data_IF_330317349185
#
_entry.id   IF_330317349185
#
_cell.length_a   1.000
_cell.length_b   1.000
_cell.length_c   1.000
_cell.angle_alpha   90.00
_cell.angle_beta   90.00
_cell.angle_gamma   90.00
#
_symmetry.space_group_name_H-M   'P 1'
#
loop_
_entity.id
_entity.type
_entity.pdbx_description
1 polymer ?
#
# COMPACT_ATOMS: atom_id res chain seq x y z
N UNK A 1 31.70 -11.56 -41.09
CA UNK A 1 30.85 -10.93 -42.52
C UNK A 1 30.25 -9.76 -41.40
N UNK A 2 30.91 -9.28 -41.11
CA UNK A 2 31.05 -7.52 -41.10
C UNK A 2 29.50 -6.76 -41.52
N UNK A 3 29.62 -5.75 -40.73
CA UNK A 3 29.22 -4.48 -40.93
C UNK A 3 29.13 -3.78 -39.22
N UNK A 4 29.27 -2.88 -38.41
CA UNK A 4 29.98 -1.56 -39.00
C UNK A 4 29.13 -0.63 -39.11
N UNK A 5 29.01 0.48 -38.38
CA UNK A 5 28.91 1.96 -38.07
C UNK A 5 28.06 2.30 -38.22
N UNK A 6 27.31 3.77 -37.35
CA UNK A 6 27.41 5.05 -37.58
C UNK A 6 27.19 5.60 -36.08
N UNK A 7 28.23 6.33 -36.08
CA UNK A 7 28.24 7.69 -34.95
C UNK A 7 26.82 8.71 -35.74
N UNK A 8 26.69 9.46 -35.23
CA UNK A 8 26.63 10.82 -35.41
C UNK A 8 26.78 11.92 -34.26
N UNK A 9 27.05 12.63 -34.50
CA UNK A 9 28.11 13.54 -33.77
C UNK A 9 27.56 14.76 -34.27
N UNK A 10 26.52 15.85 -33.39
CA UNK A 10 26.47 17.53 -33.34
C UNK A 10 26.40 17.81 -32.03
N UNK A 11 26.78 18.88 -31.31
CA UNK A 11 27.50 20.32 -31.85
C UNK A 11 26.20 20.88 -31.39
N UNK A 12 26.72 21.87 -30.38
CA UNK A 12 27.23 23.24 -29.44
C UNK A 12 26.70 24.39 -30.54
N UNK A 13 25.91 25.66 -29.76
CA UNK A 13 26.20 26.49 -30.08
C UNK A 13 25.81 27.35 -28.59
N UNK A 14 26.66 28.27 -28.16
CA UNK A 14 25.93 29.25 -27.12
C UNK A 14 25.79 30.70 -27.25
N UNK A 15 24.44 31.44 -26.17
CA UNK A 15 24.13 32.71 -27.08
C UNK A 15 23.24 33.36 -25.78
N UNK A 16 23.91 33.68 -24.78
CA UNK A 16 24.19 35.47 -24.37
C UNK A 16 23.84 35.90 -23.19
N UNK A 17 24.14 36.48 -22.75
CA UNK A 17 23.66 37.68 -21.04
C UNK A 17 22.80 38.36 -21.41
N UNK A 18 22.40 38.31 -20.23
CA UNK A 18 21.48 40.21 -20.53
C UNK A 18 21.90 40.70 -18.70
N UNK A 19 22.86 41.57 -18.16
CA UNK A 19 22.92 41.99 -17.05
C UNK A 19 21.78 43.04 -17.04
N UNK A 20 20.83 42.80 -16.03
CA UNK A 20 20.10 44.49 -15.24
C UNK A 20 20.34 44.26 -14.18
N UNK A 21 21.11 45.48 -13.43
CA UNK A 21 21.38 46.21 -12.16
C UNK A 21 19.70 46.84 -12.22
N UNK A 22 19.22 46.24 -11.50
CA UNK A 22 18.19 47.23 -10.30
C UNK A 22 17.97 47.23 -8.94
N UNK A 23 18.94 48.25 -8.32
CA UNK A 23 19.14 49.27 -6.83
C UNK A 23 17.76 49.57 -6.71
N UNK A 24 17.02 48.82 -5.60
CA UNK A 24 16.58 49.96 -4.96
C UNK A 24 16.56 49.44 -3.49
N UNK A 25 16.81 50.16 -3.12
CA UNK A 25 17.00 50.44 -1.37
C UNK A 25 15.09 50.35 -0.29
N UNK A 26 14.88 49.34 0.76
CA UNK A 26 13.90 49.29 0.94
C UNK A 26 13.93 49.01 2.88
N UNK A 27 13.86 49.79 3.63
CA UNK A 27 14.52 49.42 5.25
C UNK A 27 13.28 48.91 5.41
N UNK A 28 13.15 47.86 6.66
CA UNK A 28 12.37 47.55 7.58
C UNK A 28 11.49 46.51 7.68
N UNK A 29 11.50 45.54 8.88
CA UNK A 29 10.64 45.01 9.64
C UNK A 29 11.26 43.86 10.19
N UNK A 30 11.07 43.71 11.28
CA UNK A 30 11.85 42.13 12.00
C UNK A 30 10.76 41.19 11.74
N UNK A 31 10.99 39.98 11.12
CA UNK A 31 10.45 38.74 11.02
C UNK A 31 10.15 38.30 12.37
N UNK A 32 9.51 37.90 13.34
CA UNK A 32 9.49 36.96 14.23
C UNK A 32 9.60 35.45 13.72
N UNK A 33 10.48 34.84 14.46
CA UNK A 33 10.41 33.68 14.40
C UNK A 33 9.19 32.77 14.19
N UNK A 34 9.53 32.11 12.96
CA UNK A 34 8.50 31.41 12.77
C UNK A 34 8.86 29.62 13.55
N UNK A 35 8.23 29.69 14.38
CA UNK A 35 8.33 27.96 14.97
C UNK A 35 7.62 27.08 13.75
N UNK A 36 8.85 26.18 13.72
CA UNK A 36 8.64 24.83 13.08
C UNK A 36 7.34 24.00 13.70
N UNK A 37 6.16 24.60 13.39
CA UNK A 37 5.08 23.76 13.76
C UNK A 37 5.15 22.56 13.04
N UNK A 38 4.96 21.48 13.78
CA UNK A 38 4.87 19.97 12.96
C UNK A 38 3.79 20.24 11.99
N UNK A 39 4.39 19.38 10.54
CA UNK A 39 3.13 19.28 9.70
C UNK A 39 2.66 18.19 10.06
N UNK A 40 1.64 18.24 10.48
CA UNK A 40 0.66 17.06 10.78
C UNK A 40 0.12 17.37 9.29
N UNK A 41 0.65 15.85 8.51
CA UNK A 41 0.74 15.22 7.59
C UNK A 41 -1.21 14.60 7.82
N UNK A 42 -1.86 15.51 7.38
CA UNK A 42 -3.64 15.25 7.45
C UNK A 42 -3.37 14.18 6.37
N UNK A 43 -3.43 12.82 6.88
CA UNK A 43 -3.97 11.45 5.99
C UNK A 43 -5.38 12.21 5.46
N UNK A 44 -5.15 12.32 4.07
CA UNK A 44 -6.48 12.22 3.19
C UNK A 44 -7.64 11.07 3.60
N UNK A 45 -8.89 11.33 4.40
CA UNK A 45 -9.90 10.90 4.36
C UNK A 45 -9.88 9.89 3.45
N UNK A 46 -10.10 8.80 3.26
CA UNK A 46 -10.39 7.85 1.73
C UNK A 46 -11.99 8.04 1.64
N UNK A 47 -12.67 7.64 0.83
CA UNK A 47 -13.84 8.09 0.74
C UNK A 47 -14.81 7.21 1.53
N UNK A 48 -15.80 8.30 1.58
CA UNK A 48 -16.96 7.78 3.16
C UNK A 48 -17.04 7.02 3.51
N UNK A 49 -16.23 6.64 4.60
CA UNK A 49 -16.65 5.30 5.27
C UNK A 49 -15.72 4.21 5.85
N UNK A 50 -14.63 4.37 4.94
CA UNK A 50 -13.31 3.84 5.44
C UNK A 50 -12.07 4.66 5.77
N UNK A 51 -12.32 4.69 7.49
CA UNK A 51 -10.70 4.96 8.04
C UNK A 51 -10.10 4.02 8.15
N UNK A 52 -8.81 4.52 7.45
CA UNK A 52 -7.13 3.29 8.16
C UNK A 52 -6.98 4.14 8.91
N UNK A 53 -7.30 3.35 10.61
CA UNK A 53 -6.49 3.56 11.49
C UNK A 53 -4.72 3.73 11.58
N UNK A 54 -3.77 2.43 11.11
CA UNK A 54 -2.77 2.44 11.13
C UNK A 54 -2.48 2.31 9.87
N UNK A 55 -2.18 2.85 9.23
CA UNK A 55 -1.02 3.20 7.31
C UNK A 55 0.16 2.26 7.65
N UNK A 56 0.58 1.27 7.01
CA UNK A 56 1.50 0.89 7.04
C UNK A 56 2.47 0.95 5.89
N UNK A 57 1.31 1.65 4.76
CA UNK A 57 1.97 2.21 3.37
C UNK A 57 1.55 3.39 2.96
N UNK A 58 2.23 3.94 1.73
CA UNK A 58 1.35 4.82 0.98
C UNK A 58 2.34 4.67 -0.26
N UNK A 59 1.65 4.28 -1.43
CA UNK A 59 2.17 5.03 -3.02
C UNK A 59 1.28 5.33 -3.84
N UNK A 60 1.45 6.96 -4.26
CA UNK A 60 0.77 7.51 -4.84
C UNK A 60 -0.96 7.78 -4.45
N UNK A 61 -1.63 7.50 -5.12
CA UNK A 61 -2.91 7.72 -4.64
C UNK A 61 -3.25 6.26 -3.81
N UNK A 62 -2.97 5.51 -3.77
CA UNK A 62 -2.74 4.27 -3.09
C UNK A 62 -2.29 4.44 -1.76
N UNK A 63 -3.43 4.34 -0.29
CA UNK A 63 -3.08 4.12 0.98
C UNK A 63 -3.08 2.64 1.01
N UNK A 64 -2.41 1.87 2.13
CA UNK A 64 -2.30 0.68 2.92
C UNK A 64 -2.22 0.43 4.20
N UNK A 65 -3.38 -0.43 4.79
CA UNK A 65 -3.15 -0.48 6.11
C UNK A 65 -4.47 -0.93 6.75
N UNK A 66 -4.68 -1.51 7.89
CA UNK A 66 -5.11 -1.96 9.24
C UNK A 66 -4.54 -3.27 9.06
N UNK A 67 -3.38 -3.69 8.62
CA UNK A 67 -2.83 -5.43 7.85
C UNK A 67 -2.43 -5.32 9.21
N UNK A 68 -2.82 -7.02 8.87
CA UNK A 68 -2.34 -8.09 10.14
C UNK A 68 -1.92 -9.03 9.36
N UNK A 69 -1.05 -10.10 9.94
CA UNK A 69 -1.30 -11.95 9.71
C UNK A 69 -1.46 -12.64 10.73
N UNK A 70 -2.69 -13.22 10.90
CA UNK A 70 -3.02 -14.39 11.89
C UNK A 70 -1.80 -15.34 11.73
N UNK A 71 -1.34 -15.45 13.36
CA UNK A 71 -0.71 -16.66 13.85
C UNK A 71 -0.69 -17.44 13.41
N UNK A 72 -0.42 -18.69 12.29
CA UNK A 72 -0.48 -19.93 11.33
C UNK A 72 -1.33 -20.96 12.71
N UNK A 73 -2.31 -21.20 12.80
CA UNK A 73 -2.86 -22.72 13.59
C UNK A 73 -1.90 -23.88 12.87
N UNK A 74 -1.25 -23.48 11.73
CA UNK A 74 -1.00 -25.24 11.26
C UNK A 74 0.73 -25.00 10.29
N UNK A 75 1.73 -25.40 9.75
CA UNK A 75 3.32 -24.84 10.10
C UNK A 75 3.46 -24.65 8.33
N UNK A 76 2.12 -24.66 7.36
CA UNK A 76 2.56 -24.82 5.87
C UNK A 76 1.59 -23.62 5.59
N UNK A 77 0.54 -22.86 6.49
CA UNK A 77 -0.61 -21.84 5.64
C UNK A 77 -0.76 -21.17 6.54
N UNK A 78 -0.37 -19.67 6.48
CA UNK A 78 -1.33 -18.14 7.37
C UNK A 78 -1.92 -17.61 6.34
N UNK A 79 -3.31 -16.76 6.73
CA UNK A 79 -3.51 -15.55 6.66
C UNK A 79 -3.24 -14.02 6.81
N UNK A 80 -3.00 -13.54 5.82
CA UNK A 80 -3.02 -12.22 6.04
C UNK A 80 -4.32 -11.26 5.19
N UNK A 81 -4.64 -10.04 6.34
CA UNK A 81 -5.43 -9.14 5.91
C UNK A 81 -4.94 -7.71 6.02
N UNK A 82 -5.68 -6.99 4.95
CA UNK A 82 -5.21 -5.30 5.12
C UNK A 82 -6.20 -4.57 4.41
N UNK A 83 -6.24 -3.06 4.20
CA UNK A 83 -7.23 -2.58 3.64
C UNK A 83 -6.26 -1.58 2.86
N UNK A 84 -7.10 -1.48 1.40
CA UNK A 84 -6.15 -0.92 -0.01
C UNK A 84 -7.10 0.00 -0.17
N UNK A 85 -6.81 1.46 -0.01
CA UNK A 85 -8.03 2.35 -0.12
C UNK A 85 -6.98 3.17 -1.74
N UNK A 86 -7.85 3.64 -2.23
CA UNK A 86 -7.49 4.03 -3.91
C UNK A 86 -7.79 5.93 -3.83
N UNK A 87 -7.71 6.86 -2.94
CA UNK A 87 -8.30 8.35 -3.13
C UNK A 87 -7.73 8.81 -4.93
N UNK A 88 -6.82 8.15 -5.68
CA UNK A 88 -6.99 8.40 -6.98
C UNK A 88 -8.41 8.58 -7.92
N UNK A 89 -8.49 9.16 -9.15
CA UNK A 89 -9.63 9.48 -10.28
C UNK A 89 -9.72 8.08 -11.13
N UNK A 90 -8.75 7.33 -11.07
CA UNK A 90 -8.59 6.01 -11.45
C UNK A 90 -8.31 4.69 -11.07
N UNK A 91 -9.38 3.60 -10.90
CA UNK A 91 -9.26 2.36 -10.95
C UNK A 91 -7.55 2.07 -10.76
N UNK A 92 -7.28 1.15 -9.78
CA UNK A 92 -5.77 0.34 -9.46
C UNK A 92 -6.29 -1.02 -9.58
N UNK A 93 -5.49 -2.12 -10.00
CA UNK A 93 -5.24 -3.25 -9.88
C UNK A 93 -4.23 -4.05 -9.06
N UNK A 94 -4.61 -4.94 -8.16
CA UNK A 94 -3.43 -5.84 -7.68
C UNK A 94 -3.18 -6.66 -8.31
N UNK A 95 -1.94 -6.65 -9.13
CA UNK A 95 -1.47 -8.25 -10.05
C UNK A 95 -0.65 -9.02 -9.66
N UNK A 96 -0.12 -9.07 -8.28
CA UNK A 96 1.09 -10.51 -7.85
C UNK A 96 1.14 -9.41 -6.61
N UNK A 97 1.14 -10.75 -5.18
CA UNK A 97 1.55 -10.51 -4.44
C UNK A 97 2.46 -11.84 -3.51
N UNK A 98 3.75 -11.25 -3.00
CA UNK A 98 4.94 -11.62 -2.71
C UNK A 98 5.28 -11.65 -0.89
N UNK A 99 5.77 -12.58 -0.50
CA UNK A 99 5.85 -12.65 1.17
C UNK A 99 7.46 -13.17 1.45
N UNK A 100 8.11 -12.57 2.31
CA UNK A 100 9.30 -13.24 3.04
C UNK A 100 9.18 -14.71 3.29
N UNK A 101 8.09 -14.71 3.89
CA UNK A 101 7.28 -15.85 4.78
C UNK A 101 6.86 -17.42 4.11
N UNK A 102 6.64 -16.99 2.55
CA UNK A 102 6.25 -17.73 1.92
C UNK A 102 6.28 -18.11 0.53
N UNK A 103 6.44 -19.12 -0.28
CA UNK A 103 6.38 -19.48 -1.47
C UNK A 103 5.74 -18.69 -2.29
N UNK A 104 4.62 -18.59 -1.85
CA UNK A 104 2.70 -18.56 -3.20
C UNK A 104 2.15 -17.71 -2.05
N UNK A 105 1.70 -16.23 -2.53
CA UNK A 105 0.15 -15.28 -1.79
C UNK A 105 -0.58 -15.14 -2.66
N UNK A 106 -1.35 -16.03 -2.47
CA UNK A 106 -3.16 -16.04 -3.51
C UNK A 106 -4.09 -15.11 -2.93
N UNK A 107 -4.65 -14.06 -3.12
CA UNK A 107 -6.26 -13.59 -2.92
C UNK A 107 -7.20 -14.68 -2.72
N UNK A 108 -7.62 -14.79 -2.01
CA UNK A 108 -9.48 -16.14 -1.44
C UNK A 108 -10.12 -15.08 -1.23
N UNK A 109 -11.37 -15.88 -1.58
CA UNK A 109 -12.79 -15.47 -1.20
C UNK A 109 -13.47 -16.34 -0.40
N UNK A 110 -14.01 -16.03 0.76
CA UNK A 110 -14.80 -17.54 1.23
C UNK A 110 -15.99 -17.40 0.64
N UNK A 111 -16.59 -18.41 -0.32
CA UNK A 111 -17.98 -18.55 -0.77
C UNK A 111 -18.87 -19.40 0.06
N UNK A 112 -19.89 -18.61 0.66
CA UNK A 112 -21.04 -19.54 1.19
C UNK A 112 -22.28 -20.22 0.69
N UNK A 113 -21.91 -21.34 -0.29
CA UNK A 113 -23.10 -22.05 -1.06
C UNK A 113 -23.48 -22.81 -0.14
N UNK A 114 -24.79 -22.90 0.43
CA UNK A 114 -25.86 -23.89 1.23
C UNK A 114 -25.32 -24.14 2.87
N UNK A 115 -24.33 -23.06 3.54
CA UNK A 115 -24.00 -23.24 4.71
C UNK A 115 -22.73 -24.12 4.77
N UNK A 116 -21.81 -24.70 3.56
CA UNK A 116 -20.82 -24.79 3.59
C UNK A 116 -19.56 -23.97 3.15
N UNK A 117 -18.34 -23.21 3.82
CA UNK A 117 -17.76 -22.54 3.40
C UNK A 117 -17.07 -22.43 2.23
N UNK A 118 -16.98 -22.57 1.38
CA UNK A 118 -16.00 -22.87 -0.18
C UNK A 118 -14.95 -21.92 -0.15
N UNK A 119 -13.37 -22.37 0.01
CA UNK A 119 -12.17 -21.05 -0.53
C UNK A 119 -12.41 -21.01 -2.05
N UNK A 120 -12.24 -19.80 -2.66
CA UNK A 120 -11.86 -20.05 -3.77
C UNK A 120 -10.96 -18.94 -4.53
N UNK A 121 -9.90 -18.82 -5.45
CA UNK A 121 -9.51 -18.34 -5.41
C UNK A 121 -10.28 -16.53 -6.30
N UNK A 122 -9.39 -15.83 -5.82
CA UNK A 122 -9.77 -13.79 -6.57
C UNK A 122 -8.85 -14.17 -8.11
N UNK A 123 -8.93 -14.26 -9.20
CA UNK A 123 -8.74 -13.68 -10.29
C UNK A 123 -8.55 -12.72 -10.45
N UNK A 124 -9.31 -11.57 -9.96
CA UNK A 124 -8.70 -10.17 -9.90
C UNK A 124 -9.61 -9.20 -8.87
N UNK A 125 -8.36 -8.55 -8.12
CA UNK A 125 -8.67 -7.50 -7.16
C UNK A 125 -8.36 -6.31 -7.78
N UNK A 126 -9.73 -5.89 -7.93
CA UNK A 126 -9.58 -4.22 -8.17
C UNK A 126 -10.04 -3.15 -7.12
N UNK A 127 -9.21 -2.30 -7.07
CA UNK A 127 -9.10 -1.46 -6.29
C UNK A 127 -10.21 -0.03 -6.85
N UNK A 128 -11.15 0.63 -6.77
CA UNK A 128 -11.81 1.45 -7.55
C UNK A 128 -11.26 2.59 -7.27
N UNK A 129 -11.59 3.97 -8.17
CA UNK A 129 -11.61 4.98 -8.07
C UNK A 129 -12.21 5.83 -7.01
N UNK A 130 -11.75 6.46 -5.87
CA UNK A 130 -11.86 7.25 -4.63
C UNK A 130 -12.61 6.22 -4.15
N UNK A 131 -12.38 4.49 -4.02
CA UNK A 131 -12.58 3.47 -2.94
C UNK A 131 -11.78 2.57 -2.03
N UNK A 132 -12.06 1.20 -1.66
CA UNK A 132 -11.24 0.49 -0.97
C UNK A 132 -11.55 -0.99 -1.61
N UNK A 133 -10.36 -1.95 -1.63
CA UNK A 133 -10.97 -3.01 -1.26
C UNK A 133 -10.12 -3.87 0.40
N UNK A 134 -11.34 -4.54 0.46
CA UNK A 134 -10.60 -5.27 1.95
C UNK A 134 -10.55 -6.62 1.88
N UNK A 135 -9.29 -6.52 2.53
CA UNK A 135 -8.82 -8.26 3.17
C UNK A 135 -9.38 -8.66 4.53
N UNK A 136 -10.57 -9.11 4.35
CA UNK A 136 -10.73 -8.85 5.99
C UNK A 136 -11.53 -10.76 6.21
N UNK A 137 -10.85 -11.06 7.90
CA UNK A 137 -11.85 -12.46 8.15
C UNK A 137 -13.31 -12.42 7.76
N UNK A 138 -13.52 -13.89 7.04
CA UNK A 138 -14.91 -14.58 6.55
C UNK A 138 -14.96 -13.79 5.20
N UNK A 139 -14.24 -13.04 4.72
CA UNK A 139 -14.75 -12.14 3.22
C UNK A 139 -13.10 -12.91 2.14
N UNK A 140 -12.98 -11.84 1.56
CA UNK A 140 -11.33 -12.20 0.84
C UNK A 140 -10.22 -11.61 1.93
N UNK A 141 -8.94 -12.59 1.80
CA UNK A 141 -7.99 -12.53 2.56
C UNK A 141 -6.77 -12.93 1.84
N UNK A 142 -5.51 -13.17 2.13
CA UNK A 142 -4.43 -13.09 1.64
C UNK A 142 -3.98 -14.67 1.96
N UNK A 143 -4.20 -15.47 1.30
CA UNK A 143 -3.47 -16.92 1.47
C UNK A 143 -1.63 -17.09 1.49
N UNK A 144 -0.95 -17.23 2.17
CA UNK A 144 0.23 -17.62 2.30
C UNK A 144 0.78 -19.19 2.50
N UNK A 145 0.92 -19.61 1.58
CA UNK A 145 1.32 -21.08 0.87
C UNK A 145 2.40 -21.44 0.13
N UNK A 146 3.06 -22.15 -0.16
CA UNK A 146 3.80 -22.75 1.56
C UNK A 146 4.44 -21.63 2.20
N UNK A 147 4.36 -22.31 3.68
CA UNK A 147 5.07 -21.19 4.34
C UNK A 147 6.58 -21.68 4.31
N UNK A 148 7.71 -21.31 4.13
CA UNK A 148 8.85 -21.31 4.53
C UNK A 148 9.80 -21.00 6.22
N UNK A 149 9.18 -20.31 6.62
CA UNK A 149 9.05 -19.43 8.10
C UNK A 149 8.13 -19.63 8.53
N UNK A 150 8.13 -20.45 9.99
CA UNK A 150 6.31 -20.11 10.34
C UNK A 150 6.27 -19.11 11.12
N UNK A 151 5.61 -17.89 10.84
CA UNK A 151 5.62 -16.76 11.62
C UNK A 151 5.18 -17.08 13.34
N UNK A 152 5.28 -16.44 14.32
CA UNK A 152 5.22 -16.53 15.41
C UNK A 152 4.36 -15.04 16.02
N UNK A 153 3.76 -15.17 16.98
CA UNK A 153 2.66 -13.39 17.63
C UNK A 153 3.68 -12.69 17.82
N UNK A 154 3.76 -11.62 17.34
CA UNK A 154 4.68 -10.49 17.36
C UNK A 154 5.86 -9.83 16.58
N UNK A 155 6.00 -11.51 15.58
CA UNK A 155 6.86 -11.03 14.53
C UNK A 155 5.96 -9.72 13.56
N UNK A 156 7.15 -9.47 12.41
CA UNK A 156 6.64 -8.75 11.07
C UNK A 156 6.54 -9.36 10.22
N UNK A 157 6.04 -9.47 9.37
CA UNK A 157 5.60 -10.19 7.89
C UNK A 157 5.67 -9.09 6.83
N UNK A 158 6.98 -9.29 5.67
CA UNK A 158 6.64 -8.63 4.79
C UNK A 158 6.13 -8.65 3.52
N UNK A 159 5.05 -8.33 3.01
CA UNK A 159 4.52 -8.22 1.84
C UNK A 159 5.13 -7.41 0.91
N UNK A 160 5.16 -7.95 -0.55
CA UNK A 160 5.33 -6.92 -1.60
C UNK A 160 4.21 -6.99 -2.41
N UNK A 161 3.75 -6.00 -2.37
CA UNK A 161 1.90 -5.87 -3.00
C UNK A 161 2.51 -5.32 -4.66
N UNK A 162 1.98 -5.45 -5.58
CA UNK A 162 2.61 -5.31 -6.97
C UNK A 162 0.57 -5.03 -7.57
N UNK A 163 0.79 -3.50 -7.94
CA UNK A 163 -0.24 -2.84 -8.79
C UNK A 163 0.41 -2.50 -9.76
N UNK A 164 -1.29 -3.15 -10.89
CA UNK A 164 -0.66 -2.27 -12.46
C UNK A 164 -0.13 -0.99 -12.68
N UNK A 165 -1.13 0.20 -12.10
CA UNK A 165 -0.53 1.60 -12.33
C UNK A 165 0.23 1.98 -11.34
N UNK A 166 0.47 1.92 -10.42
CA UNK A 166 1.09 2.23 -9.21
C UNK A 166 2.41 1.45 -9.20
N UNK A 167 2.39 0.60 -9.19
CA UNK A 167 3.78 -0.45 -9.10
C UNK A 167 4.13 -1.25 -7.61
N UNK A 168 5.04 -1.72 -7.32
CA UNK A 168 5.13 -2.45 -6.30
C UNK A 168 5.56 -1.89 -5.13
N UNK A 169 4.91 -2.17 -3.66
CA UNK A 169 5.03 -1.51 -2.66
C UNK A 169 4.92 -2.99 -1.73
N UNK A 170 6.10 -2.39 -0.55
CA UNK A 170 6.41 -3.08 0.63
C UNK A 170 5.45 -2.69 1.64
N UNK A 171 4.98 -3.56 2.67
CA UNK A 171 4.33 -3.58 3.73
C UNK A 171 4.54 -4.19 4.95
N UNK A 172 4.66 -3.78 5.80
CA UNK A 172 4.77 -4.82 6.43
C UNK A 172 4.17 -4.97 7.70
N UNK A 173 3.41 -6.46 8.01
CA UNK A 173 2.26 -6.49 8.50
C UNK A 173 2.76 -7.27 10.23
N UNK A 174 2.00 -6.78 11.14
CA UNK A 174 2.40 -7.54 12.52
C UNK A 174 1.34 -8.73 12.39
N UNK A 175 2.17 -10.07 13.13
CA UNK A 175 1.50 -11.67 13.36
C UNK A 175 0.77 -10.80 14.60
N UNK A 176 -0.59 -10.98 14.60
CA UNK A 176 -1.51 -11.17 15.80
C UNK A 176 -1.86 -12.82 16.09
N UNK A 177 -1.92 -12.75 17.83
CA UNK A 177 -1.89 -14.24 18.14
C UNK A 177 -3.68 -14.58 17.32
N UNK A 178 -3.62 -16.20 17.79
CA UNK A 178 -4.85 -16.64 17.26
C UNK A 178 -5.89 -16.23 18.91
N UNK A 179 -7.20 -16.00 18.84
CA UNK A 179 -7.86 -15.76 19.92
C UNK A 179 -7.91 -14.54 19.79
N UNK A 180 -7.14 -13.01 20.08
CA UNK A 180 -7.55 -11.61 19.54
C UNK A 180 -8.76 -11.76 18.64
N UNK A 181 -9.98 -11.41 19.22
CA UNK A 181 -10.86 -10.70 18.50
C UNK A 181 -10.58 -9.65 18.14
N UNK A 182 -10.21 -9.05 16.74
CA UNK A 182 -10.15 -7.80 16.77
C UNK A 182 -11.41 -7.08 16.66
N UNK A 183 -11.69 -6.19 17.74
CA UNK A 183 -12.79 -5.40 18.04
C UNK A 183 -13.14 -5.04 16.49
N UNK A 184 -13.74 -5.04 15.54
CA UNK A 184 -13.99 -4.27 14.38
C UNK A 184 -15.31 -3.30 15.12
N UNK A 185 -15.13 -2.38 15.78
CA UNK A 185 -15.96 -1.73 16.33
C UNK A 185 -17.66 -1.77 15.78
N UNK A 186 -18.46 -3.11 16.34
CA UNK A 186 -19.64 -3.24 16.25
C UNK A 186 -20.42 -2.41 16.96
N UNK A 187 -20.84 -0.89 16.93
CA UNK A 187 -21.17 -0.44 17.66
C UNK A 187 -22.97 -0.72 18.58
N UNK A 188 -22.63 -1.14 19.13
CA UNK A 188 -23.78 -1.98 19.79
C UNK A 188 -24.63 -0.93 20.68
N UNK A 189 -25.59 -0.02 19.59
CA UNK A 189 -26.19 0.97 19.85
C UNK A 189 -27.75 -0.29 20.46
N UNK A 190 -28.06 -0.67 21.85
CA UNK A 190 -29.15 -1.11 21.95
C UNK A 190 -30.23 -0.24 22.57
#
# INVERSE_FOLDING_TARGET
MFSRSHLALSAIAPGAAFVLVGLASGCGSARPAADPSASSSSVPAGPAGLAIKDVQATMGDLTIGDGFVREPASPSVAAAYLTIVNDGDTDDRLVSVTSDVAGMVMPMTEVSEGGAGTMTGLDEVVVPAGGAFEFRPRAAHLMLEPLNTVPAAGDTVTLTLTFDRTGAVDVGLPVEPIGTAVDHGEDRTG
#
